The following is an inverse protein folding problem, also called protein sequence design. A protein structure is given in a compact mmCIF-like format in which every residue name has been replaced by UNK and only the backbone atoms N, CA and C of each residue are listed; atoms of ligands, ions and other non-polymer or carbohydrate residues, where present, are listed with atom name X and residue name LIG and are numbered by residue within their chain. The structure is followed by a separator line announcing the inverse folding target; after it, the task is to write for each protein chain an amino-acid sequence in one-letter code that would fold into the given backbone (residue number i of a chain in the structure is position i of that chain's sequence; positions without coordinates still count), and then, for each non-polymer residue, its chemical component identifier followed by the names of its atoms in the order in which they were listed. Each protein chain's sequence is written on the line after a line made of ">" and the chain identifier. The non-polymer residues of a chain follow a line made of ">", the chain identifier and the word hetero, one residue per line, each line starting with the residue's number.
data_IF_015501889614
#
_entry.id   IF_015501889614
#
_cell.length_a   1.000
_cell.length_b   1.000
_cell.length_c   1.000
_cell.angle_alpha   90.00
_cell.angle_beta   90.00
_cell.angle_gamma   90.00
#
_symmetry.space_group_name_H-M   'P 1'
#
loop_
_entity.id
_entity.type
_entity.pdbx_description
1 polymer ?
#
# COMPACT_ATOMS: atom_id res chain seq x y z
N UNK A 1 33.83 3.68 5.37
CA UNK A 1 32.22 3.98 5.00
C UNK A 1 31.41 2.96 4.88
N UNK A 2 31.86 2.23 4.47
CA UNK A 2 30.66 0.36 5.23
C UNK A 2 30.23 0.63 6.74
N UNK A 3 30.70 0.84 7.50
CA UNK A 3 30.36 0.72 8.91
C UNK A 3 29.49 1.89 9.30
N UNK A 4 29.80 3.23 8.87
CA UNK A 4 28.65 4.06 8.76
C UNK A 4 27.22 4.01 8.22
N UNK A 5 27.35 3.20 6.66
CA UNK A 5 26.42 2.85 6.44
C UNK A 5 25.49 1.28 7.01
N UNK A 6 25.97 0.37 7.58
CA UNK A 6 25.41 -0.33 8.35
C UNK A 6 25.04 0.63 9.80
N UNK A 7 24.92 1.21 10.23
CA UNK A 7 24.93 2.47 11.50
C UNK A 7 23.65 3.19 10.84
N UNK A 8 23.55 4.09 9.77
CA UNK A 8 22.78 4.11 9.26
C UNK A 8 21.62 3.69 9.24
N UNK A 9 21.55 2.03 8.93
CA UNK A 9 20.68 1.11 8.69
C UNK A 9 19.80 0.86 10.28
N UNK A 10 21.07 0.57 10.96
CA UNK A 10 21.00 -0.78 11.89
C UNK A 10 19.99 0.46 13.03
N UNK A 11 20.66 2.03 13.04
CA UNK A 11 19.62 3.07 14.41
C UNK A 11 18.98 4.15 13.34
N UNK A 12 19.58 4.43 11.98
CA UNK A 12 18.99 6.14 11.33
C UNK A 12 17.52 5.20 10.56
N UNK A 13 17.42 3.98 10.27
CA UNK A 13 16.49 3.56 9.33
C UNK A 13 15.22 2.39 10.05
N UNK A 14 15.49 1.74 11.25
CA UNK A 14 14.92 1.37 12.37
C UNK A 14 14.13 2.10 12.94
N UNK A 15 14.12 3.78 13.03
CA UNK A 15 13.11 4.77 13.93
C UNK A 15 12.12 5.00 12.98
N UNK A 16 12.39 4.62 11.79
CA UNK A 16 11.49 5.31 10.70
C UNK A 16 10.44 4.17 10.27
N UNK A 17 11.09 2.48 10.95
CA UNK A 17 9.99 1.55 10.21
C UNK A 17 8.99 1.10 10.69
N UNK A 18 8.32 1.49 11.78
CA UNK A 18 7.22 1.76 13.07
C UNK A 18 6.51 2.76 12.36
N UNK A 19 6.86 4.09 12.41
CA UNK A 19 6.18 5.35 11.90
C UNK A 19 5.54 4.89 10.02
N UNK A 20 6.43 3.99 9.61
CA UNK A 20 6.28 4.22 7.93
C UNK A 20 5.27 3.13 7.68
N UNK A 21 5.57 2.30 8.38
CA UNK A 21 4.35 1.03 8.40
C UNK A 21 2.91 1.52 8.70
N UNK A 22 2.85 2.58 9.35
CA UNK A 22 1.41 3.11 9.60
C UNK A 22 0.86 4.21 8.99
N UNK A 23 1.70 5.03 8.33
CA UNK A 23 1.35 6.37 8.14
C UNK A 23 1.79 6.46 6.42
N UNK A 24 1.51 7.52 5.51
CA UNK A 24 1.58 7.58 4.77
C UNK A 24 2.76 8.87 4.31
N UNK A 25 4.01 8.61 3.55
CA UNK A 25 5.36 9.20 4.14
C UNK A 25 5.45 10.09 2.68
N UNK A 26 5.60 11.20 2.87
CA UNK A 26 5.11 12.41 1.78
C UNK A 26 6.91 12.29 1.10
N UNK A 27 6.75 12.35 -0.56
CA UNK A 27 8.22 12.07 -1.01
C UNK A 27 8.90 13.35 -0.63
N UNK A 28 8.44 14.09 -0.12
CA UNK A 28 10.07 15.41 0.50
C UNK A 28 10.14 15.16 1.51
N UNK A 29 9.54 14.27 2.14
CA UNK A 29 10.24 13.89 3.77
C UNK A 29 10.64 12.61 3.27
N UNK A 30 10.59 11.21 2.03
CA UNK A 30 11.90 10.58 1.96
C UNK A 30 12.92 11.28 1.39
N UNK A 31 13.05 12.31 0.39
CA UNK A 31 13.98 12.81 0.29
C UNK A 31 14.98 13.51 1.08
N UNK A 32 14.38 14.19 2.13
CA UNK A 32 14.92 14.45 3.62
C UNK A 32 15.44 13.48 4.13
N UNK A 33 15.04 12.31 4.37
CA UNK A 33 15.67 11.45 4.94
C UNK A 33 16.53 10.95 4.22
N UNK A 34 16.77 10.65 3.22
CA UNK A 34 17.89 9.89 2.29
C UNK A 34 19.15 10.81 2.71
N UNK A 35 18.66 12.21 1.95
CA UNK A 35 19.83 13.27 2.42
C UNK A 35 19.93 13.32 3.71
N UNK A 36 19.79 13.29 5.22
CA UNK A 36 19.94 12.96 6.52
C UNK A 36 21.26 11.82 6.02
N UNK A 37 20.75 10.21 5.70
CA UNK A 37 21.66 9.47 5.74
C UNK A 37 22.92 9.35 5.06
N UNK A 38 22.77 9.71 3.33
CA UNK A 38 24.17 10.39 2.98
C UNK A 38 24.89 11.45 3.43
N UNK A 39 24.55 12.33 3.92
CA UNK A 39 25.28 13.24 4.72
C UNK A 39 25.62 12.77 6.18
N UNK A 40 25.50 11.52 6.62
CA UNK A 40 25.71 11.29 7.94
C UNK A 40 26.77 10.09 7.27
N UNK A 41 27.02 9.17 6.46
CA UNK A 41 27.58 8.32 5.55
C UNK A 41 29.04 9.55 4.85
N UNK A 42 28.44 10.39 4.69
CA UNK A 42 29.77 11.18 4.45
C UNK A 42 30.49 12.58 5.30
N UNK A 43 29.84 11.96 6.47
CA UNK A 43 30.22 12.99 7.67
C UNK A 43 30.22 14.80 7.17
N UNK A 44 29.57 15.12 6.65
CA UNK A 44 28.85 16.39 6.00
C UNK A 44 30.09 16.69 5.07
N UNK A 45 31.02 15.85 4.86
CA UNK A 45 31.95 16.03 3.96
C UNK A 45 31.33 15.50 2.20
N UNK A 46 31.78 16.78 1.68
CA UNK A 46 31.46 16.96 0.14
C UNK A 46 31.30 15.39 -0.70
N UNK A 47 30.29 15.16 -1.15
CA UNK A 47 29.85 13.73 -1.65
C UNK A 47 31.03 13.55 -3.09
N UNK A 48 31.79 12.45 -3.13
CA UNK A 48 32.74 11.95 -3.84
C UNK A 48 32.29 11.23 -5.19
N UNK A 49 31.05 10.45 -4.40
CA UNK A 49 30.58 9.84 -5.71
C UNK A 49 29.28 10.14 -6.21
N UNK A 50 28.35 9.59 -7.32
CA UNK A 50 27.16 9.84 -7.52
C UNK A 50 26.25 8.80 -6.54
N UNK A 51 24.96 9.46 -6.46
CA UNK A 51 23.60 8.96 -5.64
C UNK A 51 23.55 7.34 -6.47
N UNK A 52 23.58 7.07 -7.66
CA UNK A 52 23.25 5.81 -8.29
C UNK A 52 24.60 4.79 -7.53
N UNK A 53 25.75 5.09 -7.94
CA UNK A 53 26.64 4.38 -7.45
C UNK A 53 26.39 4.13 -6.23
N UNK A 54 26.18 4.90 -4.99
CA UNK A 54 25.70 4.88 -3.78
C UNK A 54 24.38 3.47 -3.37
N UNK A 55 23.25 3.51 -4.52
CA UNK A 55 22.42 2.62 -4.65
C UNK A 55 22.80 1.06 -5.34
N UNK A 56 23.76 1.16 -5.90
CA UNK A 56 24.03 -0.06 -6.44
C UNK A 56 24.59 -1.77 -5.50
N UNK A 57 24.82 -2.67 -5.94
CA UNK A 57 24.79 -3.76 -5.14
C UNK A 57 26.42 -3.53 -4.79
N UNK A 58 26.21 -4.44 -4.11
CA UNK A 58 28.50 -4.76 -3.55
C UNK A 58 29.25 -4.62 -4.71
N UNK A 59 29.01 -5.76 -5.71
CA UNK A 59 29.87 -5.42 -6.90
C UNK A 59 30.24 -4.66 -7.26
N UNK A 60 29.49 -3.14 -7.51
CA UNK A 60 29.89 -2.33 -8.40
C UNK A 60 29.06 -0.85 -7.15
N UNK A 61 29.23 -0.89 -5.87
CA UNK A 61 28.48 0.73 -5.06
C UNK A 61 28.63 0.20 -3.72
N UNK A 62 28.30 0.87 -2.94
CA UNK A 62 27.89 0.60 -1.37
C UNK A 62 26.21 0.86 -1.74
N UNK A 63 25.90 -0.21 -1.31
CA UNK A 63 24.40 -0.48 -0.61
C UNK A 63 23.76 0.58 -0.08
N UNK A 64 23.89 1.64 -0.22
CA UNK A 64 23.29 2.59 0.91
C UNK A 64 21.55 2.50 0.40
N UNK A 65 20.63 1.87 0.85
CA UNK A 65 19.21 2.10 0.97
C UNK A 65 18.78 3.43 0.29
N UNK A 66 17.53 3.34 -0.79
CA UNK A 66 17.25 4.09 -0.47
C UNK A 66 15.49 4.17 -0.08
N UNK A 67 15.34 5.49 1.08
CA UNK A 67 14.39 5.26 1.77
C UNK A 67 13.21 5.48 1.15
N UNK A 68 12.82 5.45 -0.23
CA UNK A 68 11.42 5.78 -1.13
C UNK A 68 11.32 4.58 -1.15
N UNK A 69 12.20 3.86 -1.45
CA UNK A 69 11.98 2.15 -1.84
C UNK A 69 11.70 1.29 -0.98
N UNK A 70 12.42 1.91 0.21
CA UNK A 70 12.31 0.99 1.60
C UNK A 70 11.24 1.54 2.06
N UNK A 71 10.24 2.45 1.86
CA UNK A 71 9.06 2.51 2.09
C UNK A 71 7.53 1.60 1.84
N UNK A 72 7.78 1.59 0.81
CA UNK A 72 7.17 0.75 -0.25
C UNK A 72 7.55 -0.77 -0.12
N UNK A 73 8.49 -0.80 0.28
CA UNK A 73 8.99 -2.36 0.75
C UNK A 73 8.32 -2.52 2.16
N UNK A 74 8.49 -1.55 2.91
CA UNK A 74 7.80 -1.59 4.13
C UNK A 74 6.06 -2.00 4.24
N UNK A 75 5.61 -1.01 3.49
CA UNK A 75 3.76 -1.39 2.80
C UNK A 75 4.04 -2.34 2.79
N UNK A 76 4.52 -3.12 1.91
CA UNK A 76 4.12 -4.60 1.44
C UNK A 76 4.18 -5.83 2.33
N UNK A 77 4.99 -5.39 3.19
CA UNK A 77 6.08 -6.64 4.19
C UNK A 77 4.38 -6.20 5.35
N UNK A 78 4.28 -4.83 5.51
CA UNK A 78 3.00 -4.56 6.52
C UNK A 78 1.79 -5.37 6.18
N UNK A 79 1.35 -5.23 4.80
CA UNK A 79 0.59 -5.87 4.23
C UNK A 79 0.32 -7.41 4.36
N UNK A 80 1.57 -8.25 3.74
CA UNK A 80 1.67 -9.17 4.54
C UNK A 80 1.53 -9.96 5.20
N UNK A 81 2.00 -9.20 6.61
CA UNK A 81 2.09 -9.55 7.96
C UNK A 81 0.87 -9.67 8.23
N UNK A 82 -0.08 -8.60 8.03
CA UNK A 82 -1.45 -8.22 8.30
C UNK A 82 -2.25 -9.40 7.74
N UNK A 83 -2.24 -9.70 6.32
CA UNK A 83 -2.91 -10.85 6.20
C UNK A 83 -2.75 -12.43 6.88
N UNK A 84 -1.52 -12.58 7.58
CA UNK A 84 -1.07 -13.47 8.63
C UNK A 84 -1.65 -13.80 9.99
N UNK A 85 -1.64 -12.34 10.19
CA UNK A 85 -1.76 -12.30 11.67
C UNK A 85 -2.35 -10.88 11.95
N UNK A 86 -4.01 -10.70 11.47
CA UNK A 86 -4.11 -9.64 11.71
C UNK A 86 -5.05 -9.05 13.14
N UNK A 87 -4.46 -10.51 14.15
CA UNK A 87 -5.12 -9.77 15.41
C UNK A 87 -3.77 -9.36 16.16
N UNK A 88 -2.88 -9.45 15.23
CA UNK A 88 -0.92 -8.40 15.82
C UNK A 88 -1.81 -7.29 16.36
N UNK A 89 -1.47 -7.06 17.39
CA UNK A 89 -0.83 -5.30 18.10
C UNK A 89 -0.43 -4.81 17.18
N UNK A 90 0.65 -4.71 16.68
CA UNK A 90 1.27 -4.03 15.06
C UNK A 90 0.40 -3.61 14.43
N UNK A 91 -0.82 -4.28 14.31
CA UNK A 91 -1.44 -3.85 12.70
C UNK A 91 -2.64 -3.53 13.10
N UNK A 92 -2.93 -3.06 14.46
CA UNK A 92 -4.31 -2.77 14.84
C UNK A 92 -4.91 -1.34 13.97
N UNK A 93 -3.82 -1.18 13.62
CA UNK A 93 -4.51 0.66 13.17
C UNK A 93 -4.45 0.10 11.76
N UNK A 94 -3.55 -0.35 10.96
CA UNK A 94 -4.34 -0.50 9.27
C UNK A 94 -5.62 -1.31 9.22
N UNK A 95 -5.31 -2.90 10.41
CA UNK A 95 -6.73 -3.23 10.24
C UNK A 95 -7.90 -2.12 10.23
N UNK A 96 -8.10 -1.48 11.61
CA UNK A 96 -9.07 -0.64 11.88
C UNK A 96 -9.34 0.85 10.47
N UNK A 97 -8.41 0.59 9.78
CA UNK A 97 -8.83 1.68 8.77
C UNK A 97 -9.39 0.85 7.60
N UNK A 98 -8.89 -0.35 6.90
CA UNK A 98 -9.00 -0.87 6.30
C UNK A 98 -10.51 -1.81 6.42
N UNK A 99 -10.72 -1.90 7.68
CA UNK A 99 -12.21 -2.66 7.90
C UNK A 99 -13.63 -1.74 7.76
N UNK A 100 -13.47 0.00 7.22
CA UNK A 100 -14.38 0.25 6.58
C UNK A 100 -14.71 0.47 5.51
N UNK A 101 -14.02 -0.50 4.95
CA UNK A 101 -13.95 -0.50 2.97
C UNK A 101 -14.16 -2.33 3.12
N UNK A 102 -14.23 -3.18 4.33
CA UNK A 102 -14.88 -4.35 4.01
C UNK A 102 -13.46 -5.26 4.17
N UNK A 103 -12.55 -4.54 4.82
CA UNK A 103 -11.09 -5.38 5.23
C UNK A 103 -10.33 -5.37 4.18
N UNK A 104 -8.64 -5.62 4.89
CA UNK A 104 -7.80 -5.66 3.64
C UNK A 104 -7.64 -6.98 2.96
N UNK A 105 -8.42 -7.84 3.30
CA UNK A 105 -7.84 -9.09 2.37
C UNK A 105 -9.36 -8.55 1.18
N UNK A 106 -10.77 -8.51 1.90
CA UNK A 106 -11.49 -8.41 0.40
C UNK A 106 -11.08 -7.15 -0.33
N UNK A 107 -10.74 -6.03 0.34
CA UNK A 107 -10.18 -4.97 -0.88
C UNK A 107 -8.82 -5.15 -1.26
N UNK A 108 -8.05 -6.01 -1.31
CA UNK A 108 -7.15 -6.50 -2.28
C UNK A 108 -7.78 -7.78 -3.13
N UNK A 109 -9.51 -7.98 -3.21
CA UNK A 109 -9.63 -8.88 -4.35
C UNK A 109 -10.37 -7.31 -5.39
N UNK A 110 -10.79 -6.10 -4.89
CA UNK A 110 -11.48 -5.57 -6.07
C UNK A 110 -10.98 -4.97 -6.76
N UNK A 111 -11.30 -4.30 -7.90
CA UNK A 111 -10.74 -3.71 -9.03
C UNK A 111 -10.77 -2.30 -8.00
N UNK A 112 -10.07 -1.83 -7.14
CA UNK A 112 -9.95 -0.31 -6.90
C UNK A 112 -9.12 0.62 -7.49
N UNK A 113 -9.33 2.01 -7.81
CA UNK A 113 -8.67 3.03 -7.81
C UNK A 113 -8.10 3.74 -6.35
N UNK A 114 -6.88 3.16 -6.43
CA UNK A 114 -5.82 3.64 -5.30
C UNK A 114 -6.41 5.41 -5.31
N UNK A 115 -6.52 6.77 -6.31
CA UNK A 115 -7.09 7.97 -5.62
C UNK A 115 -8.44 7.98 -5.43
N UNK A 116 -9.41 6.94 -5.75
CA UNK A 116 -10.49 7.45 -5.68
C UNK A 116 -11.24 6.49 -4.08
N UNK A 117 -10.22 5.96 -3.52
CA UNK A 117 -10.36 5.73 -2.40
C UNK A 117 -10.30 6.50 -0.53
N UNK A 118 -10.78 6.85 0.63
CA UNK A 118 -10.54 7.76 1.44
C UNK A 118 -9.14 8.14 2.06
N UNK A 119 -8.26 6.66 2.24
CA UNK A 119 -7.15 6.37 3.06
C UNK A 119 -6.21 5.53 2.43
N UNK A 120 -4.89 5.69 3.04
CA UNK A 120 -3.78 4.65 2.95
C UNK A 120 -3.11 4.00 1.56
N UNK A 121 -3.32 5.61 0.46
CA UNK A 121 -3.00 5.77 -0.52
C UNK A 121 -1.59 4.45 -1.30
N UNK A 122 -0.96 5.27 -0.48
CA UNK A 122 0.64 4.33 -0.61
C UNK A 122 1.18 2.88 0.07
N UNK A 123 -0.48 2.46 0.71
CA UNK A 123 -0.05 1.13 1.12
C UNK A 123 -0.73 0.30 -0.18
N UNK A 124 -2.04 0.79 -0.46
CA UNK A 124 -2.89 0.38 -1.43
C UNK A 124 -1.58 0.02 -3.21
N UNK A 125 -1.38 1.57 -2.70
CA UNK A 125 -0.30 1.63 -4.46
C UNK A 125 0.70 0.27 -4.35
N UNK A 126 0.93 0.62 -3.19
CA UNK A 126 2.12 -0.68 -2.65
C UNK A 126 2.04 -2.30 -3.48
N UNK A 127 0.61 -2.39 -2.86
CA UNK A 127 -0.06 -3.80 -2.68
C UNK A 127 -0.26 -4.25 -4.63
N UNK A 128 -0.85 -2.88 -5.10
CA UNK A 128 -1.05 -3.00 -6.75
C UNK A 128 0.52 -3.34 -7.45
N UNK A 129 1.84 -3.01 -6.55
CA UNK A 129 2.74 -3.20 -7.50
C UNK A 129 2.73 -4.90 -7.21
N UNK A 130 2.54 -5.50 -6.12
CA UNK A 130 2.71 -6.76 -6.35
C UNK A 130 1.50 -7.93 -6.33
N UNK A 131 0.39 -7.66 -6.71
CA UNK A 131 -0.77 -8.34 -6.55
C UNK A 131 -1.64 -7.98 -7.71
N UNK A 132 -1.21 -8.95 -9.03
CA UNK A 132 -1.58 -9.04 -10.01
C UNK A 132 -3.19 -9.20 -9.81
N UNK A 133 -4.40 -8.93 -10.46
CA UNK A 133 -5.67 -9.51 -10.75
C UNK A 133 -5.82 -9.99 -11.85
N UNK A 134 -6.55 -11.46 -11.65
CA UNK A 134 -7.14 -11.68 -12.88
C UNK A 134 -8.30 -11.64 -12.75
N UNK A 135 -9.10 -10.56 -13.06
CA UNK A 135 -10.41 -10.39 -13.08
C UNK A 135 -11.23 -10.97 -14.14
N UNK A 136 -12.31 -11.74 -13.94
CA UNK A 136 -13.11 -12.32 -14.85
C UNK A 136 -14.18 -11.40 -14.71
N UNK A 137 -15.24 -11.23 -16.21
CA UNK A 137 -16.16 -10.19 -16.29
C UNK A 137 -17.24 -10.63 -15.11
N UNK A 138 -17.27 -12.20 -15.41
CA UNK A 138 -18.63 -12.63 -14.53
C UNK A 138 -17.94 -12.63 -12.74
N UNK A 139 -17.26 -12.28 -12.42
CA UNK A 139 -16.82 -11.81 -11.05
C UNK A 139 -16.49 -10.45 -10.64
N UNK A 140 -16.85 -9.90 -11.65
CA UNK A 140 -16.76 -8.03 -10.65
C UNK A 140 -17.65 -8.03 -9.69
N UNK A 141 -16.34 -7.87 -8.86
CA UNK A 141 -17.01 -7.20 -7.36
C UNK A 141 -17.22 -5.68 -7.61
N UNK A 142 -19.00 -5.38 -6.82
CA UNK A 142 -19.20 -4.09 -7.02
C UNK A 142 -18.70 -3.18 -6.16
N UNK A 143 -18.33 -3.58 -5.54
CA UNK A 143 -17.41 -2.54 -4.00
C UNK A 143 -15.91 -2.22 -4.20
N UNK A 144 -15.61 -1.00 -4.11
CA UNK A 144 -14.38 -0.58 -3.92
C UNK A 144 -13.93 -0.52 -5.57
N UNK A 145 -15.32 -0.61 -6.26
CA UNK A 145 -14.47 -0.78 -7.74
C UNK A 145 -14.38 0.86 -8.36
N UNK A 146 -12.94 0.51 -9.51
CA UNK A 146 -12.43 1.63 -10.12
C UNK A 146 -14.00 2.58 -11.02
N UNK A 147 -14.86 1.87 -11.48
CA UNK A 147 -15.66 2.21 -12.62
C UNK A 147 -16.95 2.45 -11.80
N UNK A 148 -17.11 1.58 -10.39
CA UNK A 148 -18.51 1.81 -9.75
C UNK A 148 -18.69 2.46 -8.80
N UNK A 149 -18.68 4.23 -9.14
CA UNK A 149 -18.38 4.91 -7.82
C UNK A 149 -19.54 5.75 -7.24
N UNK A 150 -19.78 6.65 -6.20
CA UNK A 150 -20.74 7.31 -5.98
C UNK A 150 -19.91 8.61 -5.52
N UNK A 151 -20.07 10.02 -6.89
CA UNK A 151 -19.54 11.18 -6.99
C UNK A 151 -17.96 10.85 -7.10
N UNK A 152 -17.49 10.15 -7.92
CA UNK A 152 -15.83 9.87 -8.61
C UNK A 152 -15.38 9.50 -6.88
N UNK A 153 -16.37 8.95 -6.19
CA UNK A 153 -15.63 8.14 -4.78
C UNK A 153 -16.00 6.54 -4.77
N UNK A 154 -14.95 5.84 -4.38
CA UNK A 154 -15.18 4.22 -3.70
C UNK A 154 -16.31 4.44 -3.22
N UNK A 155 -17.10 2.90 -3.47
CA UNK A 155 -18.11 2.61 -2.78
C UNK A 155 -18.37 1.44 -1.95
N UNK A 156 -18.51 1.71 -0.40
CA UNK A 156 -18.48 0.47 0.02
C UNK A 156 -20.06 0.85 1.17
N UNK A 157 -21.17 -0.59 1.11
CA UNK A 157 -21.84 -0.61 1.83
C UNK A 157 -22.06 -1.75 2.61
N UNK A 158 -21.65 -1.82 3.95
CA UNK A 158 -21.67 -3.10 4.84
C UNK A 158 -23.07 -3.42 5.01
N UNK A 159 -24.66 -2.78 4.75
CA UNK A 159 -25.68 -3.47 4.88
C UNK A 159 -25.93 -4.36 3.44
N UNK A 160 -25.06 -4.37 2.65
CA UNK A 160 -25.46 -4.89 1.39
C UNK A 160 -24.29 -6.68 1.12
N UNK A 161 -22.81 -5.82 1.71
CA UNK A 161 -22.26 -7.08 2.47
C UNK A 161 -23.11 -8.42 2.75
N UNK A 162 -23.55 -7.79 4.51
CA UNK A 162 -24.17 -8.42 5.24
C UNK A 162 -25.66 -9.65 4.93
N UNK A 163 -25.87 -8.91 3.45
CA UNK A 163 -26.67 -9.55 2.68
C UNK A 163 -26.05 -10.81 1.48
N UNK A 164 -24.76 -10.79 1.52
CA UNK A 164 -24.60 -11.33 0.86
C UNK A 164 -24.37 -10.82 -1.49
N UNK A 165 -24.55 -9.45 -0.92
CA UNK A 165 -24.96 -8.59 -2.58
C UNK A 165 -23.24 -8.23 -2.37
N UNK A 166 -22.70 -8.97 -3.03
CA UNK A 166 -20.85 -8.95 -3.64
C UNK A 166 -20.75 -8.30 -5.08
N UNK A 167 -21.18 -9.34 -6.22
CA UNK A 167 -20.87 -9.54 -7.42
C UNK A 167 -22.06 -8.55 -8.30
N UNK A 168 -20.98 -7.96 -9.32
CA UNK A 168 -22.33 -7.27 -10.56
C UNK A 168 -23.68 -8.45 -11.04
N UNK A 169 -23.59 -9.74 -10.88
CA UNK A 169 -24.31 -10.80 -11.29
C UNK A 169 -25.56 -10.77 -9.92
N UNK A 170 -25.13 -10.10 -8.77
CA UNK A 170 -26.13 -10.74 -7.54
C UNK A 170 -27.14 -9.10 -7.98
N UNK A 171 -26.75 -8.49 -8.78
CA UNK A 171 -27.71 -6.75 -9.03
C UNK A 171 -28.79 -6.95 -10.61
N UNK A 172 -27.83 -8.25 -10.91
CA UNK A 172 -28.50 -8.22 -12.61
C UNK A 172 -29.81 -9.37 -12.75
N UNK A 173 -30.56 -9.30 -13.61
CA UNK A 173 -31.39 -10.65 -13.80
C UNK A 173 -30.55 -11.53 -14.83
N UNK A 174 -31.62 -12.66 -14.69
CA UNK A 174 -30.97 -13.73 -16.31
C UNK A 174 -30.47 -13.37 -17.26
N UNK A 175 -31.23 -12.08 -17.79
CA UNK A 175 -31.44 -11.30 -19.14
C UNK A 175 -29.89 -10.21 -18.81
N UNK A 176 -29.51 -10.29 -17.55
CA UNK A 176 -28.05 -9.05 -17.88
C UNK A 176 -28.18 -7.76 -17.63
N UNK A 177 -30.00 -7.68 -17.20
CA UNK A 177 -30.35 -6.25 -17.09
C UNK A 177 -30.36 -5.99 -15.39
N UNK A 178 -30.12 -4.44 -15.19
CA UNK A 178 -30.27 -4.49 -13.36
C UNK A 178 -31.44 -4.65 -13.05
N UNK A 179 -32.03 -5.27 -11.81
CA UNK A 179 -32.62 -5.74 -10.89
C UNK A 179 -33.41 -4.04 -10.78
N UNK A 180 -35.00 -4.16 -11.06
CA UNK A 180 -35.82 -2.76 -10.46
C UNK A 180 -35.79 -2.75 -9.19
N UNK A 181 -36.32 -1.96 -8.50
CA UNK A 181 -36.46 -2.21 -6.81
C UNK A 181 -37.47 -3.40 -6.32
N UNK A 182 -38.82 -3.78 -7.20
CA UNK A 182 -39.66 -4.52 -7.05
C UNK A 182 -39.18 -5.91 -7.59
N UNK A 183 -37.78 -6.28 -7.82
CA UNK A 183 -37.29 -7.36 -8.45
C UNK A 183 -36.56 -7.56 -6.93
N UNK A 184 -35.74 -6.65 -6.15
CA UNK A 184 -35.03 -6.57 -5.22
C UNK A 184 -35.10 -7.13 -4.13
#
# INVERSE_FOLDING_TARGET
>A
MIGRVLLSEADGISRFVYPTLSLSVHQNTCKEINKVLINFVWKNKRHHLKNEILAGSWAEGVELLDFGDLNYTFKIKCIKECLKAPNSLWYFIPVNVFEKMGGLQFLLLCDYDVTKLPQNQQTLTAAKLCFVHNFSPHETIIWNNEYITRKNKSLYLQKWMDKNIIYLSDIQSETGQLLSYEEF
#
